data_IF_410739676668
#
_entry.id   IF_410739676668
#
_cell.length_a   1.000
_cell.length_b   1.000
_cell.length_c   1.000
_cell.angle_alpha   90.00
_cell.angle_beta   90.00
_cell.angle_gamma   90.00
#
_symmetry.space_group_name_H-M   'P 1'
#
loop_
_entity.id
_entity.type
_entity.pdbx_description
1 polymer ?
#
# COMPACT_ATOMS: atom_id res chain seq x y z
N UNK A 1 3.25 11.01 11.78
CA UNK A 1 2.85 9.83 12.59
C UNK A 1 3.47 8.94 13.25
N UNK A 2 4.63 8.55 12.68
CA UNK A 2 5.32 7.66 12.91
C UNK A 2 5.98 7.45 14.43
N UNK A 3 6.17 8.64 14.80
CA UNK A 3 6.62 9.63 16.43
C UNK A 3 5.54 9.42 17.32
N UNK A 4 4.23 8.89 16.56
CA UNK A 4 3.11 9.21 17.45
C UNK A 4 3.36 8.41 18.88
N UNK A 5 2.87 8.73 20.32
CA UNK A 5 2.85 8.05 21.31
C UNK A 5 2.44 6.98 21.18
N UNK A 6 1.18 6.63 21.01
CA UNK A 6 0.36 5.29 20.61
C UNK A 6 1.17 4.39 20.21
N UNK A 7 1.93 4.57 19.19
CA UNK A 7 2.79 3.35 18.09
C UNK A 7 3.94 3.06 18.50
N UNK A 8 4.61 3.00 20.00
CA UNK A 8 5.69 2.82 20.19
C UNK A 8 6.90 2.71 19.47
N UNK A 9 8.08 1.67 20.05
CA UNK A 9 8.80 1.47 18.76
C UNK A 9 9.16 0.18 18.19
N UNK A 10 8.38 -0.93 18.93
CA UNK A 10 8.33 -2.34 18.82
C UNK A 10 7.90 -2.63 17.40
N UNK A 11 8.04 -3.70 16.88
CA UNK A 11 7.72 -4.12 15.05
C UNK A 11 7.98 -3.51 14.25
N UNK A 12 7.29 -3.49 12.76
CA UNK A 12 7.27 -2.82 11.96
C UNK A 12 6.11 -2.16 11.47
N UNK A 13 6.61 -0.91 11.01
CA UNK A 13 5.67 0.45 10.74
C UNK A 13 4.85 -0.21 9.32
N UNK A 14 3.56 -0.12 8.91
CA UNK A 14 2.89 -0.78 8.16
C UNK A 14 1.79 0.54 7.84
N UNK A 15 1.46 0.61 6.62
CA UNK A 15 0.70 1.57 5.92
C UNK A 15 -0.68 0.85 5.73
N UNK A 16 -1.86 1.18 6.25
CA UNK A 16 -3.48 0.90 5.43
C UNK A 16 -3.90 1.54 4.76
N UNK A 17 -4.41 1.47 3.42
CA UNK A 17 -4.93 2.35 3.11
C UNK A 17 -6.04 1.73 2.14
N UNK A 18 -7.34 1.48 1.76
CA UNK A 18 -7.98 0.66 0.54
C UNK A 18 -8.62 2.01 -0.23
N UNK A 19 -8.24 3.20 -0.23
CA UNK A 19 -8.64 4.72 -1.07
C UNK A 19 -9.82 5.01 -0.51
N UNK A 20 -10.20 5.93 -1.23
CA UNK A 20 -11.40 6.52 -0.69
C UNK A 20 -12.63 6.08 -0.93
N UNK A 21 -12.68 4.78 -1.90
CA UNK A 21 -14.65 4.28 -1.96
C UNK A 21 -14.15 2.82 -1.13
N UNK A 22 -13.17 1.99 -1.11
CA UNK A 22 -13.36 0.64 -0.96
C UNK A 22 -12.93 1.23 0.92
N UNK A 23 -12.04 2.03 1.24
CA UNK A 23 -12.58 2.49 2.76
C UNK A 23 -13.86 2.95 3.47
N UNK A 24 -14.62 3.30 2.60
CA UNK A 24 -16.29 3.59 2.74
C UNK A 24 -16.95 2.29 3.14
N UNK A 25 -16.72 0.75 3.07
CA UNK A 25 -17.17 -0.31 3.70
C UNK A 25 -16.48 -0.43 4.98
N UNK A 26 -17.05 0.01 6.25
CA UNK A 26 -16.75 0.18 7.44
C UNK A 26 -16.51 -0.90 8.38
N UNK A 27 -17.99 -1.81 7.81
CA UNK A 27 -17.20 -3.74 8.16
C UNK A 27 -16.01 -4.42 7.73
N UNK A 28 -15.60 -3.74 6.48
CA UNK A 28 -14.37 -4.47 6.51
C UNK A 28 -13.36 -3.76 6.72
N UNK A 29 -13.16 -3.06 7.36
CA UNK A 29 -12.13 -1.82 7.76
C UNK A 29 -12.43 -1.96 9.17
N UNK A 30 -13.56 -2.01 9.74
CA UNK A 30 -13.32 -2.78 11.17
C UNK A 30 -12.79 -3.96 11.34
N UNK A 31 -13.01 -5.03 10.55
CA UNK A 31 -12.83 -6.72 10.86
C UNK A 31 -10.97 -6.67 10.10
N UNK A 32 -10.22 -5.45 9.20
CA UNK A 32 -8.77 -5.25 9.38
C UNK A 32 -8.29 -4.62 10.69
N UNK A 33 -8.95 -3.86 11.42
CA UNK A 33 -8.49 -3.28 12.52
C UNK A 33 -8.36 -4.07 13.83
N UNK A 34 -9.38 -5.09 13.78
CA UNK A 34 -9.46 -6.29 14.61
C UNK A 34 -8.66 -7.33 14.34
N UNK A 35 -8.46 -7.42 13.11
CA UNK A 35 -7.51 -8.87 12.58
C UNK A 35 -5.98 -7.97 12.88
N UNK A 36 -6.05 -6.75 12.78
CA UNK A 36 -4.31 -6.07 12.64
C UNK A 36 -4.30 -5.37 14.19
N UNK A 37 -5.08 -5.27 15.23
CA UNK A 37 -4.70 -4.91 16.27
C UNK A 37 -4.51 -5.48 17.47
N UNK A 38 -4.19 -7.17 16.47
CA UNK A 38 -3.69 -8.52 17.53
C UNK A 38 -1.83 -8.49 17.01
N UNK A 39 -1.32 -7.65 16.23
CA UNK A 39 -0.31 -8.15 15.85
C UNK A 39 1.00 -7.62 16.47
N UNK A 40 2.31 -7.82 16.93
CA UNK A 40 3.30 -6.79 17.02
C UNK A 40 3.59 -5.88 16.18
N UNK A 41 2.80 -5.30 15.33
CA UNK A 41 3.13 -4.02 14.10
C UNK A 41 2.30 -3.11 14.93
N UNK A 42 2.94 -1.95 13.99
CA UNK A 42 2.39 -0.82 14.61
C UNK A 42 1.76 0.00 12.77
N UNK A 43 0.82 0.48 12.62
CA UNK A 43 0.13 0.82 11.60
C UNK A 43 -0.58 2.37 11.59
N UNK A 44 -0.56 2.98 9.98
CA UNK A 44 -1.06 4.32 9.70
C UNK A 44 -1.46 3.79 8.96
N UNK A 45 -3.33 4.35 9.22
CA UNK A 45 -4.23 3.69 8.61
C UNK A 45 -5.12 5.31 8.30
N UNK A 46 -5.47 4.76 6.72
CA UNK A 46 -6.05 5.74 6.28
C UNK A 46 -7.20 5.42 6.01
N UNK A 47 -8.16 6.05 7.11
CA UNK A 47 -9.67 6.23 7.59
C UNK A 47 -10.73 6.06 6.43
N UNK A 48 -10.48 6.55 5.54
CA UNK A 48 -11.68 6.96 4.52
C UNK A 48 -12.80 7.95 5.08
N UNK A 49 -13.86 7.80 4.19
CA UNK A 49 -15.03 9.36 4.28
C UNK A 49 -15.65 8.80 5.90
N UNK A 50 -15.58 7.60 5.81
CA UNK A 50 -16.42 6.90 7.69
C UNK A 50 -15.69 6.64 8.91
N UNK A 51 -14.32 7.68 8.76
CA UNK A 51 -13.74 7.73 9.89
C UNK A 51 -13.96 7.51 10.88
N UNK A 52 -15.56 8.03 11.13
CA UNK A 52 -16.04 8.46 12.60
C UNK A 52 -17.19 7.13 13.00
N UNK A 53 -16.81 6.61 12.18
CA UNK A 53 -18.15 4.92 12.24
C UNK A 53 -17.07 4.27 12.97
N UNK A 54 -15.71 4.14 13.01
CA UNK A 54 -14.90 2.66 13.70
C UNK A 54 -13.60 3.45 14.43
N UNK A 55 -13.67 2.99 15.62
CA UNK A 55 -12.38 3.41 16.14
C UNK A 55 -11.22 2.30 15.95
N UNK A 56 -9.91 2.96 15.96
CA UNK A 56 -9.08 2.15 15.79
C UNK A 56 -7.94 1.52 17.52
N UNK A 57 -7.25 0.73 16.99
CA UNK A 57 -6.94 -0.37 18.03
C UNK A 57 -5.61 0.42 18.44
N UNK A 58 -5.23 -0.01 19.89
CA UNK A 58 -3.81 0.53 20.22
C UNK A 58 -2.52 0.88 19.75
N UNK A 59 -2.36 -0.16 18.81
CA UNK A 59 -1.26 -0.40 17.83
C UNK A 59 -1.41 0.97 16.51
N UNK A 60 -2.24 1.40 16.36
CA UNK A 60 -2.78 2.23 15.42
C UNK A 60 -2.75 3.41 15.45
N UNK A 61 -2.51 4.64 14.50
CA UNK A 61 -2.94 5.70 14.21
C UNK A 61 -3.35 6.16 12.90
N UNK A 62 -4.16 7.34 12.70
CA UNK A 62 -4.38 7.57 11.74
C UNK A 62 -5.90 8.73 11.64
N UNK A 63 -5.89 9.20 10.24
CA UNK A 63 -7.02 9.82 10.22
C UNK A 63 -7.78 9.72 8.76
N UNK A 64 -8.92 10.51 8.47
CA UNK A 64 -9.93 10.48 7.46
C UNK A 64 -8.80 10.11 6.16
N UNK A 65 -8.04 11.30 5.50
CA UNK A 65 -7.32 11.11 4.54
C UNK A 65 -5.85 11.51 5.60
N UNK A 66 -4.80 10.43 4.56
CA UNK A 66 -3.13 10.69 4.82
C UNK A 66 -2.52 11.13 3.59
N UNK A 67 -1.31 11.43 4.12
CA UNK A 67 -0.91 12.30 2.52
C UNK A 67 -0.06 11.07 2.24
N UNK A 68 -0.54 9.58 1.36
CA UNK A 68 -0.01 8.59 0.93
C UNK A 68 1.62 8.71 0.28
N UNK A 69 2.22 9.67 -0.28
CA UNK A 69 3.73 10.45 -0.52
C UNK A 69 4.51 10.81 0.46
N UNK A 70 4.09 10.96 1.47
CA UNK A 70 4.69 11.49 2.83
C UNK A 70 4.45 10.16 3.82
N UNK A 71 4.23 9.35 3.79
CA UNK A 71 4.23 8.04 4.60
C UNK A 71 4.95 7.04 3.65
N UNK A 72 4.37 6.71 2.77
CA UNK A 72 5.46 5.72 2.31
C UNK A 72 6.79 5.59 2.14
N UNK A 73 7.48 6.68 2.55
CA UNK A 73 9.67 6.57 2.72
C UNK A 73 9.51 6.10 4.33
N UNK A 74 8.78 5.90 4.90
CA UNK A 74 8.61 5.76 6.47
C UNK A 74 8.32 4.04 6.33
N UNK A 75 7.61 4.11 5.92
CA UNK A 75 6.68 2.34 6.75
C UNK A 75 7.56 1.22 5.95
N UNK A 76 7.31 -0.12 6.54
CA UNK A 76 8.28 -1.38 5.85
C UNK A 76 7.35 -2.04 5.11
N UNK A 77 5.68 -1.69 5.04
CA UNK A 77 5.20 -2.49 4.08
C UNK A 77 3.76 -1.53 3.72
N UNK A 78 3.20 -2.00 3.01
CA UNK A 78 1.47 -1.02 2.61
C UNK A 78 0.30 -2.44 2.49
N UNK A 79 -0.37 -2.05 3.25
CA UNK A 79 -1.87 -2.97 3.16
C UNK A 79 -2.80 -2.25 1.78
N UNK A 80 -2.75 -2.61 0.69
CA UNK A 80 -4.21 -1.93 -0.50
C UNK A 80 -4.76 -2.41 -0.77
N UNK A 81 -5.63 -1.71 -1.12
CA UNK A 81 -6.81 -2.13 -2.52
C UNK A 81 -6.22 -2.75 -3.56
N UNK A 82 -5.46 -2.25 -4.00
CA UNK A 82 -4.66 -2.32 -5.33
C UNK A 82 -4.93 -1.17 -6.49
N UNK A 83 -5.34 -0.19 -6.16
CA UNK A 83 -5.78 0.96 -6.89
C UNK A 83 -4.21 1.42 -7.33
N UNK A 84 -4.46 1.84 -8.93
CA UNK A 84 -3.14 2.23 -9.56
C UNK A 84 -2.29 3.05 -9.01
N UNK A 85 -2.83 4.22 -8.51
CA UNK A 85 -1.68 5.08 -7.87
C UNK A 85 -1.23 4.55 -6.44
N UNK A 86 -2.07 3.68 -5.41
CA UNK A 86 -0.96 2.96 -4.94
C UNK A 86 0.17 1.81 -4.93
N UNK A 87 0.04 1.38 -5.80
CA UNK A 87 0.75 0.17 -6.44
C UNK A 87 1.79 1.06 -7.00
N UNK A 88 2.11 1.93 -7.90
CA UNK A 88 2.69 2.69 -8.24
C UNK A 88 3.92 3.49 -7.52
N UNK A 89 2.78 4.23 -6.72
CA UNK A 89 3.89 4.90 -5.62
C UNK A 89 4.70 3.75 -4.30
N UNK A 90 4.07 3.22 -4.13
CA UNK A 90 4.85 1.63 -3.44
C UNK A 90 5.45 0.93 -4.17
N UNK A 91 5.82 1.02 -4.99
CA UNK A 91 6.78 0.52 -5.89
C UNK A 91 8.00 1.64 -6.04
N UNK A 92 7.58 2.61 -6.55
CA UNK A 92 8.53 3.70 -6.16
C UNK A 92 9.39 4.35 -5.32
N UNK A 93 8.72 3.62 -4.16
CA UNK A 93 9.37 3.79 -2.52
C UNK A 93 9.76 2.54 -1.99
N UNK A 94 9.81 1.55 -2.76
CA UNK A 94 10.49 0.17 -2.54
C UNK A 94 9.19 -0.93 -1.38
N UNK A 95 8.01 -0.40 -1.42
CA UNK A 95 7.71 -1.02 -0.48
C UNK A 95 6.87 -2.61 -0.90
N UNK A 96 6.73 -3.69 -0.44
CA UNK A 96 5.94 -5.22 -0.51
C UNK A 96 4.19 -4.61 0.14
N UNK A 97 3.77 -5.16 -0.81
CA UNK A 97 1.93 -5.19 -0.56
C UNK A 97 1.71 -6.26 -0.44
N UNK A 98 0.48 -6.19 0.94
CA UNK A 98 -0.41 -7.26 0.49
C UNK A 98 -1.57 -6.50 0.15
N UNK A 99 -2.28 -7.26 -1.03
CA UNK A 99 -3.47 -6.59 -1.86
C UNK A 99 -4.65 -7.17 -1.70
N UNK A 100 -5.82 -6.36 -1.13
CA UNK A 100 -7.07 -6.76 -1.12
C UNK A 100 -7.66 -6.16 -2.04
N UNK A 101 -8.15 -6.94 -3.36
CA UNK A 101 -8.56 -6.23 -4.49
C UNK A 101 -10.32 -5.93 -4.26
N UNK A 102 -11.08 -4.84 -4.37
CA UNK A 102 -12.35 -4.95 -4.09
C UNK A 102 -13.09 -4.87 -5.48
N UNK A 103 -12.50 -3.77 -6.36
CA UNK A 103 -13.50 -4.54 -7.92
C UNK A 103 -12.96 -3.06 -8.67
N UNK A 104 -12.90 -3.68 -9.64
CA UNK A 104 -12.17 -3.05 -11.02
C UNK A 104 -11.10 -3.09 -11.46
N UNK A 105 -10.35 -2.90 -12.00
CA UNK A 105 -8.74 -3.12 -12.55
C UNK A 105 -7.86 -3.50 -10.62
N UNK A 106 -8.43 -3.10 -9.61
CA UNK A 106 -7.56 -2.97 -8.11
C UNK A 106 -7.55 -5.19 -8.79
N UNK A 107 -8.51 -5.47 -9.14
CA UNK A 107 -7.73 -7.35 -9.42
C UNK A 107 -6.88 -7.79 -10.26
N UNK A 108 -6.24 -6.83 -11.40
CA UNK A 108 -5.33 -7.09 -12.50
C UNK A 108 -4.43 -6.82 -11.57
N UNK A 109 -4.39 -5.64 -11.15
CA UNK A 109 -2.95 -5.22 -10.22
C UNK A 109 -2.84 -5.97 -9.23
N UNK A 110 -3.48 -6.58 -8.25
CA UNK A 110 -3.21 -7.83 -7.43
C UNK A 110 -2.61 -8.78 -8.12
N UNK A 111 -3.12 -9.58 -9.00
CA UNK A 111 -2.57 -10.55 -9.60
C UNK A 111 -1.28 -10.38 -10.26
N UNK A 112 -1.05 -9.22 -11.08
CA UNK A 112 0.25 -8.10 -11.38
C UNK A 112 1.35 -8.04 -10.18
N UNK A 113 0.97 -7.69 -8.96
CA UNK A 113 1.96 -7.75 -7.99
C UNK A 113 2.13 -9.49 -7.47
N UNK A 114 1.19 -10.34 -7.47
CA UNK A 114 1.65 -11.61 -7.22
C UNK A 114 2.62 -12.79 -8.05
N UNK A 115 2.13 -12.19 -9.69
CA UNK A 115 2.94 -12.52 -10.37
C UNK A 115 4.06 -12.29 -10.61
N UNK A 116 4.95 -10.99 -10.10
CA UNK A 116 5.96 -10.33 -10.11
C UNK A 116 6.81 -11.32 -8.95
N UNK A 117 6.04 -11.15 -7.86
CA UNK A 117 6.45 -11.55 -6.46
C UNK A 117 6.75 -10.51 -6.45
N UNK A 118 6.02 -9.39 -6.05
CA UNK A 118 6.58 -8.28 -5.56
C UNK A 118 5.46 -8.00 -4.34
N UNK A 119 4.33 -8.99 -3.66
CA UNK A 119 3.38 -8.57 -2.63
C UNK A 119 2.83 -9.50 -2.87
N UNK A 120 1.63 -10.08 -2.17
CA UNK A 120 0.71 -11.06 -1.95
C UNK A 120 -0.15 -10.40 -2.01
N UNK A 121 -1.19 -11.37 -2.76
CA UNK A 121 -2.70 -10.98 -2.95
C UNK A 121 -3.90 -12.24 -2.06
N UNK A 122 -4.86 -11.40 -0.97
CA UNK A 122 -5.92 -11.75 -0.43
C UNK A 122 -6.93 -11.88 -0.86
N UNK A 123 -8.02 -12.78 -0.49
CA UNK A 123 -9.53 -12.94 -1.29
C UNK A 123 -10.25 -11.72 -0.19
N UNK A 124 -9.98 -10.49 -0.66
CA UNK A 124 -10.84 -8.82 0.63
C UNK A 124 -11.84 -9.64 1.63
N UNK A 125 -12.91 -10.84 1.26
CA UNK A 125 -13.62 -11.01 1.99
C UNK A 125 -13.84 -11.96 2.36
N UNK A 126 -13.16 -13.15 2.02
CA UNK A 126 -12.98 -14.46 2.64
C UNK A 126 -11.45 -14.84 3.13
N UNK A 127 -10.50 -14.11 3.77
CA UNK A 127 -9.69 -14.08 4.01
C UNK A 127 -9.90 -14.87 5.70
N UNK A 128 -8.88 -15.71 5.56
CA UNK A 128 -8.68 -16.05 7.72
C UNK A 128 -8.44 -15.27 8.06
N UNK A 129 -8.66 -14.82 9.78
CA UNK A 129 -8.15 -14.52 10.16
C UNK A 129 -6.64 -13.99 10.50
N UNK A 130 -5.98 -15.35 10.23
CA UNK A 130 -4.18 -15.30 10.14
C UNK A 130 -3.68 -15.51 8.90
N UNK A 131 -4.25 -15.48 7.88
CA UNK A 131 -3.68 -14.87 6.39
C UNK A 131 -3.38 -13.88 6.61
N UNK A 132 -4.15 -13.18 7.30
CA UNK A 132 -3.37 -11.65 6.72
C UNK A 132 -1.99 -11.16 6.92
N UNK A 133 -1.94 -11.66 8.82
CA UNK A 133 -0.71 -11.51 9.74
C UNK A 133 0.29 -12.25 9.04
N UNK A 134 -0.11 -13.81 8.76
CA UNK A 134 1.10 -14.54 7.80
C UNK A 134 1.61 -14.23 6.72
N UNK A 135 1.02 -13.35 6.21
CA UNK A 135 1.18 -12.57 4.68
C UNK A 135 2.07 -11.72 4.96
N UNK A 136 1.96 -10.69 6.16
CA UNK A 136 2.44 -9.61 6.45
C UNK A 136 3.70 -10.08 6.92
N UNK A 137 3.91 -10.72 7.74
CA UNK A 137 5.32 -11.71 8.37
C UNK A 137 6.11 -11.90 7.58
N UNK A 138 5.43 -12.98 6.50
CA UNK A 138 6.48 -13.70 5.48
C UNK A 138 7.00 -12.45 4.58
N UNK A 139 6.26 -11.30 4.02
CA UNK A 139 7.07 -10.45 2.99
C UNK A 139 8.13 -9.36 3.90
N UNK A 140 7.82 -9.19 5.16
CA UNK A 140 8.91 -8.46 5.92
C UNK A 140 10.09 -9.31 6.26
N UNK A 141 10.02 -10.65 6.26
CA UNK A 141 10.80 -11.37 5.90
C UNK A 141 11.66 -11.72 4.94
N UNK A 142 11.35 -11.36 3.83
CA UNK A 142 11.89 -11.59 2.20
C UNK A 142 13.22 -10.22 2.08
N UNK A 143 14.10 -10.96 2.50
CA UNK A 143 15.30 -10.35 2.03
C UNK A 143 15.42 -10.14 0.62
N UNK A 144 15.28 -11.35 -0.07
CA UNK A 144 15.46 -10.87 -1.51
C UNK A 144 14.38 -10.29 -2.16
N UNK A 145 13.04 -10.22 -1.68
CA UNK A 145 11.85 -9.54 -2.45
C UNK A 145 12.15 -8.16 -1.89
N UNK A 146 13.02 -8.05 -0.67
CA UNK A 146 13.24 -6.38 -0.69
C UNK A 146 14.84 -5.73 -1.21
N UNK A 147 15.03 -6.86 -1.87
CA UNK A 147 16.31 -6.18 -2.84
C UNK A 147 15.36 -6.08 -4.12
N UNK A 148 14.86 -6.66 -4.72
CA UNK A 148 14.38 -6.46 -5.94
C UNK A 148 13.73 -5.60 -5.83
N UNK A 149 12.82 -5.27 -4.60
CA UNK A 149 12.04 -3.76 -4.52
C UNK A 149 12.98 -2.57 -4.80
N UNK A 150 13.90 -2.87 -3.94
CA UNK A 150 14.90 -1.59 -3.84
C UNK A 150 15.61 -1.25 -5.42
N UNK A 151 15.48 -2.06 -6.30
CA UNK A 151 16.73 -2.11 -7.28
C UNK A 151 15.39 -1.60 -8.10
N UNK A 152 14.33 -1.83 -8.60
CA UNK A 152 12.69 -1.70 -9.21
C UNK A 152 13.01 -0.08 -8.58
N UNK A 153 12.84 0.02 -7.45
CA UNK A 153 12.53 1.88 -6.75
C UNK A 153 13.82 2.65 -7.47
N UNK A 154 14.59 2.48 -7.41
CA UNK A 154 16.21 3.34 -7.86
C UNK A 154 15.63 3.62 -9.48
N UNK A 155 15.48 2.14 -9.90
CA UNK A 155 14.87 2.21 -11.46
C UNK A 155 13.99 3.72 -12.19
N UNK A 156 13.30 3.42 -10.81
CA UNK A 156 11.78 3.74 -11.52
C UNK A 156 11.92 5.61 -10.86
N UNK A 157 12.68 5.72 -10.20
CA UNK A 157 13.39 7.09 -9.69
C UNK A 157 14.58 7.57 -10.56
N UNK A 158 15.55 7.05 -11.10
CA UNK A 158 16.04 7.34 -12.27
C UNK A 158 15.34 7.47 -13.77
N UNK A 159 14.33 7.27 -13.76
CA UNK A 159 13.17 7.14 -14.98
C UNK A 159 12.19 7.82 -14.89
N UNK A 160 11.69 9.12 -14.45
CA UNK A 160 10.82 9.74 -13.86
C UNK A 160 9.42 9.31 -15.27
N UNK A 161 8.69 9.20 -15.30
CA UNK A 161 7.61 8.68 -16.39
C UNK A 161 6.96 9.94 -17.03
N UNK A 162 6.57 10.66 -16.08
CA UNK A 162 6.21 12.22 -16.33
C UNK A 162 6.77 13.10 -17.27
N UNK A 163 8.28 12.93 -17.15
CA UNK A 163 9.37 13.50 -18.02
C UNK A 163 9.60 12.71 -19.29
N UNK A 164 9.44 11.62 -19.47
CA UNK A 164 9.99 10.39 -20.46
C UNK A 164 8.29 10.77 -21.52
N UNK A 165 7.02 10.39 -20.60
CA UNK A 165 5.96 11.10 -21.34
C UNK A 165 5.71 12.52 -22.38
N UNK A 166 6.49 13.54 -21.65
CA UNK A 166 6.12 15.15 -21.99
C UNK A 166 7.37 14.90 -23.31
N UNK A 167 8.45 14.15 -23.36
CA UNK A 167 9.72 14.37 -24.35
C UNK A 167 8.76 13.58 -25.47
N UNK A 168 8.33 11.93 -24.84
CA UNK A 168 7.54 11.85 -26.33
C UNK A 168 6.52 12.46 -26.55
N UNK A 169 5.44 13.10 -26.06
CA UNK A 169 4.57 14.40 -26.80
C UNK A 169 5.46 15.61 -27.31
N UNK A 170 6.46 16.07 -27.01
CA UNK A 170 7.36 17.08 -28.06
C UNK A 170 7.84 16.02 -29.28
N UNK A 171 8.67 14.96 -29.01
CA UNK A 171 9.15 15.10 -30.06
C UNK A 171 8.18 14.73 -31.22
N UNK A 172 6.85 13.77 -30.85
CA UNK A 172 5.99 13.22 -31.88
C UNK A 172 5.29 15.04 -32.21
N UNK A 173 5.01 16.38 -31.50
CA UNK A 173 4.68 17.73 -31.99
C UNK A 173 5.89 18.12 -33.12
N UNK A 174 7.28 17.78 -32.69
CA UNK A 174 7.96 18.47 -33.73
C UNK A 174 7.86 17.39 -35.13
N UNK A 175 7.50 16.40 -35.11
CA UNK A 175 7.89 15.59 -36.32
C UNK A 175 6.40 15.55 -37.01
N UNK A 176 5.68 16.22 -36.67
CA UNK A 176 4.15 16.48 -37.31
C UNK A 176 4.07 17.80 -37.88
N UNK A 177 5.16 18.51 -38.06
CA UNK A 177 5.26 19.60 -38.65
C UNK A 177 6.24 19.68 -40.01
N UNK A 178 6.91 18.84 -40.09
CA UNK A 178 7.36 18.54 -41.34
C UNK A 178 6.69 17.68 -42.19
#
# INVERSE_FOLDING_TARGET
YAEHERLGSDGSLIYLSLGSLASADVELMQRLVDVLGRTPHRYIVSKGPQADLYELADNMVGAEFVSQPAILPMVDLVITHGGNNTVTEGWYFGKPMVVLPVFWDQYDNAQRVEELGLGARLPTYAFDDDMLPAAIDRLLADEPLRARLGTMAARLRANPGTVRAANLIEDLARRGRD
#
